data_IF_424444099777
#
_entry.id   IF_424444099777
#
_cell.length_a   1.000
_cell.length_b   1.000
_cell.length_c   1.000
_cell.angle_alpha   90.00
_cell.angle_beta   90.00
_cell.angle_gamma   90.00
#
_symmetry.space_group_name_H-M   'P 1'
#
loop_
_entity.id
_entity.type
_entity.pdbx_description
1 polymer ?
#
# COMPACT_ATOMS: atom_id res chain seq x y z
N UNK A 1 -4.89 21.71 -4.01
CA UNK A 1 -6.03 21.28 -4.04
C UNK A 1 -6.09 19.89 -5.13
N UNK A 2 -5.80 18.72 -4.62
CA UNK A 2 -5.96 17.51 -5.56
C UNK A 2 -6.80 18.09 -6.95
N UNK A 3 -6.41 17.77 -8.31
CA UNK A 3 -7.08 18.14 -9.87
C UNK A 3 -6.83 16.65 -10.02
N UNK A 4 -8.04 16.84 -11.59
CA UNK A 4 -8.29 15.63 -12.35
C UNK A 4 -6.85 15.52 -13.02
N UNK A 5 -5.77 16.11 -13.13
CA UNK A 5 -4.73 16.19 -13.93
C UNK A 5 -3.39 15.07 -12.96
N UNK A 6 -4.06 15.12 -11.71
CA UNK A 6 -3.38 14.16 -10.49
C UNK A 6 -3.45 12.70 -10.67
N UNK A 7 -5.09 12.26 -11.41
CA UNK A 7 -5.33 11.55 -11.48
C UNK A 7 -3.64 9.86 -12.20
N UNK A 8 -3.67 10.70 -12.89
CA UNK A 8 -2.75 9.51 -13.33
C UNK A 8 -1.40 9.22 -12.49
N UNK A 9 -0.85 10.46 -11.60
CA UNK A 9 0.02 10.02 -10.99
C UNK A 9 -0.31 9.35 -9.17
N UNK A 10 -1.86 9.68 -8.78
CA UNK A 10 -1.88 8.87 -8.04
C UNK A 10 -2.47 7.33 -7.95
N UNK A 11 -2.52 6.91 -9.53
CA UNK A 11 -2.92 5.80 -10.46
C UNK A 11 -1.17 4.83 -9.89
N UNK A 12 -0.06 5.95 -10.25
CA UNK A 12 1.37 5.52 -10.05
C UNK A 12 1.93 5.08 -8.72
N UNK A 13 1.18 6.17 -7.61
CA UNK A 13 1.42 6.00 -6.12
C UNK A 13 0.77 4.75 -5.83
N UNK A 14 -0.77 4.45 -6.03
CA UNK A 14 -1.56 3.57 -5.79
C UNK A 14 -0.86 2.04 -5.94
N UNK A 15 -0.57 2.23 -7.45
CA UNK A 15 0.26 0.56 -7.75
C UNK A 15 1.73 0.36 -6.88
N UNK A 16 2.14 1.78 -6.81
CA UNK A 16 3.96 1.36 -5.99
C UNK A 16 3.59 0.94 -4.88
N UNK A 17 2.41 1.39 -3.94
CA UNK A 17 2.17 0.94 -2.45
C UNK A 17 1.38 -0.27 -2.52
N UNK A 18 0.70 -0.78 -3.74
CA UNK A 18 -0.09 -1.82 -3.96
C UNK A 18 1.51 -3.32 -3.63
N UNK A 19 2.49 -3.20 -4.58
CA UNK A 19 3.96 -3.77 -4.98
C UNK A 19 4.31 -3.51 -3.29
N UNK A 20 4.81 -2.69 -2.80
CA UNK A 20 5.24 -2.43 -1.28
C UNK A 20 4.34 -3.34 -0.59
N UNK A 21 3.06 -3.52 -0.23
CA UNK A 21 2.31 -4.73 0.76
C UNK A 21 2.80 -6.06 -0.01
N UNK A 22 3.42 -5.85 -1.08
CA UNK A 22 3.56 -7.35 -1.85
C UNK A 22 5.02 -8.17 -1.05
N UNK A 23 5.74 -7.42 -1.23
CA UNK A 23 7.01 -7.33 -0.66
C UNK A 23 6.94 -7.64 0.84
N UNK A 24 6.49 -6.81 1.84
CA UNK A 24 6.17 -6.93 3.22
C UNK A 24 5.43 -7.87 3.32
N UNK A 25 4.36 -8.39 2.83
CA UNK A 25 3.91 -9.80 2.97
C UNK A 25 4.70 -10.73 2.95
N UNK A 26 5.91 -10.62 1.86
CA UNK A 26 7.05 -11.79 1.00
C UNK A 26 7.75 -11.61 2.63
N UNK A 27 8.21 -10.97 2.87
CA UNK A 27 9.03 -10.55 4.12
C UNK A 27 8.76 -11.16 5.76
N UNK A 28 7.15 -10.78 5.77
CA UNK A 28 6.63 -11.73 6.51
C UNK A 28 6.31 -13.02 6.78
N UNK A 29 5.99 -13.39 5.53
CA UNK A 29 6.53 -15.01 5.49
C UNK A 29 7.86 -15.62 5.48
N UNK A 30 8.87 -14.57 5.50
CA UNK A 30 10.19 -15.28 5.71
C UNK A 30 10.19 -15.43 7.30
N UNK A 31 10.16 -14.36 7.88
CA UNK A 31 9.83 -13.92 9.11
C UNK A 31 9.41 -14.89 9.98
N UNK A 32 8.32 -15.31 9.44
CA UNK A 32 7.44 -16.37 10.06
C UNK A 32 8.29 -18.19 9.97
N UNK A 33 8.94 -18.14 8.64
CA UNK A 33 9.52 -19.57 8.39
C UNK A 33 11.06 -19.11 9.27
N UNK A 34 11.47 -18.37 9.65
CA UNK A 34 12.82 -18.12 10.32
C UNK A 34 12.48 -18.31 12.21
N UNK A 35 11.05 -17.99 12.00
CA UNK A 35 10.81 -18.07 13.72
C UNK A 35 11.32 -16.96 14.47
N UNK A 36 10.54 -15.65 13.59
CA UNK A 36 10.95 -13.94 13.75
C UNK A 36 9.70 -13.78 13.80
N UNK A 37 9.30 -13.99 15.49
CA UNK A 37 7.95 -13.42 15.18
C UNK A 37 7.45 -11.75 15.30
N UNK A 38 8.68 -11.17 15.85
CA UNK A 38 8.25 -9.41 16.02
C UNK A 38 9.07 -8.41 14.45
N UNK A 39 9.90 -9.41 13.63
CA UNK A 39 9.90 -9.05 12.60
C UNK A 39 8.79 -9.46 12.01
N UNK A 40 8.05 -10.57 12.11
CA UNK A 40 7.02 -10.60 11.06
C UNK A 40 6.10 -9.99 11.50
N UNK A 41 5.76 -9.62 12.49
CA UNK A 41 4.47 -8.42 13.41
C UNK A 41 5.09 -6.64 12.62
N UNK A 42 5.95 -6.34 12.57
CA UNK A 42 6.64 -4.94 12.05
C UNK A 42 6.32 -5.32 10.41
N UNK A 43 6.35 -6.64 9.95
CA UNK A 43 6.12 -6.53 8.37
C UNK A 43 4.88 -6.34 7.89
N UNK A 44 3.98 -7.28 8.84
CA UNK A 44 2.78 -7.29 9.04
C UNK A 44 1.80 -5.79 8.74
N UNK A 45 2.83 -5.35 10.07
CA UNK A 45 1.90 -3.59 10.10
C UNK A 45 2.19 -2.65 8.81
N UNK A 46 3.86 -3.29 8.37
CA UNK A 46 3.94 -2.27 7.00
C UNK A 46 2.99 -2.62 5.58
N UNK A 47 2.74 -4.02 5.68
CA UNK A 47 1.91 -4.38 4.21
C UNK A 47 0.40 -3.87 4.85
N UNK A 48 0.24 -4.05 6.12
CA UNK A 48 -0.89 -3.15 6.02
C UNK A 48 -0.88 -1.65 6.15
N UNK A 49 0.18 -0.74 6.17
CA UNK A 49 -0.26 0.60 6.19
C UNK A 49 -0.07 0.87 4.38
N UNK A 50 0.23 0.24 3.80
CA UNK A 50 0.69 0.17 2.16
C UNK A 50 -0.73 -0.11 1.82
N UNK A 51 -1.44 -1.16 2.02
CA UNK A 51 -2.41 -1.51 1.78
C UNK A 51 -3.64 -0.10 1.77
N UNK A 52 -3.52 0.44 3.40
CA UNK A 52 -4.57 1.32 3.55
C UNK A 52 -3.85 2.70 2.69
N UNK A 53 -2.51 3.18 2.46
CA UNK A 53 -2.71 4.10 1.58
C UNK A 53 -2.61 3.59 0.32
N UNK A 54 -2.64 2.43 -0.45
CA UNK A 54 -3.57 2.55 -1.72
C UNK A 54 -4.90 2.44 -2.14
N UNK A 55 -5.24 2.37 -0.82
CA UNK A 55 -6.99 2.72 -1.19
C UNK A 55 -7.19 4.08 -0.58
N UNK A 56 -6.40 4.72 -0.07
CA UNK A 56 -7.02 5.72 0.08
C UNK A 56 -6.44 6.55 -1.57
N UNK A 57 -5.65 5.98 -2.12
CA UNK A 57 -5.33 6.92 -3.70
C UNK A 57 -6.51 6.52 -4.19
N UNK A 58 -6.95 5.14 -4.22
CA UNK A 58 -8.11 4.78 -5.01
C UNK A 58 -9.16 5.60 -5.04
N UNK A 59 -9.62 5.96 -3.54
CA UNK A 59 -10.61 6.73 -3.42
C UNK A 59 -11.08 7.82 -3.16
N UNK A 60 -9.28 8.89 -3.34
CA UNK A 60 -9.33 10.17 -3.53
C UNK A 60 -9.34 10.28 -5.63
N UNK A 61 -9.07 8.69 -6.17
CA UNK A 61 -9.25 8.75 -7.77
C UNK A 61 -10.86 8.68 -8.20
N UNK A 62 -11.42 8.33 -7.34
CA UNK A 62 -12.73 7.87 -7.48
C UNK A 62 -13.68 9.27 -7.02
N UNK A 63 -13.42 10.34 -6.26
CA UNK A 63 -13.80 11.63 -5.59
C UNK A 63 -13.50 12.70 -6.21
N UNK A 64 -12.73 12.71 -7.45
CA UNK A 64 -11.84 13.03 -8.63
C UNK A 64 -12.63 13.38 -9.73
N UNK A 65 -13.31 11.68 -10.03
CA UNK A 65 -14.07 11.71 -10.90
C UNK A 65 -15.08 11.85 -10.94
N UNK A 66 -15.19 11.65 -9.43
CA UNK A 66 -17.04 12.12 -9.52
C UNK A 66 -17.46 13.88 -9.64
N UNK A 67 -16.41 14.41 -8.53
CA UNK A 67 -16.12 15.72 -9.17
C UNK A 67 -16.08 16.50 -10.60
#
# INVERSE_FOLDING_TARGET
MLTKDDIPRLRAEARQFRDYAKHSRAEAAKCKKNGDWLGKLKADTRATEHVRVAQDRGEAIKALKAA
#
